data_IF_399388062780
#
_entry.id   IF_399388062780
#
_cell.length_a   1.000
_cell.length_b   1.000
_cell.length_c   1.000
_cell.angle_alpha   90.00
_cell.angle_beta   90.00
_cell.angle_gamma   90.00
#
_symmetry.space_group_name_H-M   'P 1'
#
loop_
_entity.id
_entity.type
_entity.pdbx_description
1 polymer ?
#
# COMPACT_ATOMS: atom_id res chain seq x y z
N UNK A 1 111.64 -29.74 64.42
CA UNK A 1 111.35 -30.61 65.74
C UNK A 1 109.89 -29.97 65.85
N UNK A 2 108.91 -30.64 65.41
CA UNK A 2 107.76 -30.73 66.11
C UNK A 2 106.91 -29.59 65.99
N UNK A 3 106.07 -29.53 65.03
CA UNK A 3 105.02 -28.49 65.42
C UNK A 3 103.89 -29.13 63.90
N UNK A 4 104.02 -29.90 63.76
CA UNK A 4 102.94 -30.67 62.80
C UNK A 4 101.02 -31.06 63.26
N UNK A 5 101.55 -32.09 64.66
CA UNK A 5 100.46 -32.25 65.27
C UNK A 5 99.34 -31.23 66.12
N UNK A 6 99.76 -30.11 66.30
CA UNK A 6 98.58 -29.04 66.60
C UNK A 6 97.55 -28.58 65.79
N UNK A 7 98.16 -28.24 64.56
CA UNK A 7 97.14 -27.86 63.72
C UNK A 7 96.23 -28.90 63.33
N UNK A 8 96.52 -30.10 62.73
CA UNK A 8 95.41 -31.02 62.52
C UNK A 8 94.40 -31.13 63.01
N UNK A 9 94.39 -31.17 64.71
CA UNK A 9 93.23 -31.19 65.99
C UNK A 9 92.44 -30.06 65.74
N UNK A 10 93.44 -28.66 65.63
CA UNK A 10 92.62 -27.59 65.46
C UNK A 10 91.53 -27.56 64.65
N UNK A 11 92.19 -28.09 63.33
CA UNK A 11 91.72 -28.24 61.93
C UNK A 11 89.88 -29.34 62.56
N UNK A 12 90.30 -30.51 62.80
CA UNK A 12 89.24 -31.51 63.05
C UNK A 12 88.58 -31.13 64.03
N UNK A 13 89.00 -30.08 65.56
CA UNK A 13 87.68 -29.71 66.04
C UNK A 13 86.61 -28.46 65.43
N UNK A 14 87.62 -27.27 64.87
CA UNK A 14 86.74 -26.49 63.78
C UNK A 14 85.87 -26.89 62.72
N UNK A 15 86.25 -28.34 62.05
CA UNK A 15 85.14 -29.06 61.40
C UNK A 15 84.08 -29.84 62.15
N UNK A 16 84.09 -30.11 63.63
CA UNK A 16 83.65 -30.95 63.94
C UNK A 16 82.37 -29.79 64.40
N UNK A 17 82.54 -28.85 65.04
CA UNK A 17 81.99 -27.34 65.65
C UNK A 17 81.19 -27.03 64.38
N UNK A 18 81.45 -26.82 63.01
CA UNK A 18 81.17 -26.83 61.68
C UNK A 18 80.28 -27.79 61.74
N UNK A 19 79.77 -28.83 61.33
CA UNK A 19 79.14 -30.23 61.23
C UNK A 19 78.01 -29.88 62.59
N UNK A 20 78.51 -29.85 63.82
CA UNK A 20 77.05 -29.40 64.60
C UNK A 20 76.63 -28.48 64.30
N UNK A 21 77.28 -27.39 63.91
CA UNK A 21 76.52 -25.75 63.50
C UNK A 21 75.58 -26.28 62.28
N UNK A 22 76.01 -27.36 61.31
CA UNK A 22 75.13 -27.13 60.24
C UNK A 22 73.70 -28.37 60.50
N UNK A 23 74.00 -29.12 61.15
CA UNK A 23 72.82 -30.17 61.60
C UNK A 23 71.92 -29.22 62.35
N UNK A 24 72.46 -28.44 63.63
CA UNK A 24 71.27 -27.64 64.32
C UNK A 24 70.34 -26.96 63.03
N UNK A 25 71.52 -25.97 62.06
CA UNK A 25 70.45 -25.51 61.14
C UNK A 25 69.82 -25.88 60.13
N UNK A 26 70.09 -27.17 59.96
CA UNK A 26 68.73 -28.07 58.83
C UNK A 26 68.17 -28.53 60.06
N UNK A 27 67.96 -28.50 61.50
CA UNK A 27 67.26 -29.05 62.04
C UNK A 27 66.47 -27.87 62.37
N UNK A 28 66.42 -26.90 62.55
CA UNK A 28 65.73 -25.56 62.47
C UNK A 28 64.68 -25.30 61.09
N UNK A 29 65.72 -25.33 59.94
CA UNK A 29 64.98 -25.39 58.64
C UNK A 29 63.79 -26.31 58.39
N UNK A 30 64.10 -27.12 58.85
CA UNK A 30 63.22 -28.58 58.74
C UNK A 30 61.82 -28.16 59.42
N UNK A 31 62.21 -27.58 60.98
CA UNK A 31 60.82 -27.19 61.44
C UNK A 31 60.33 -25.88 61.45
N UNK A 32 61.11 -25.62 60.52
CA UNK A 32 60.19 -24.05 59.84
C UNK A 32 59.67 -24.30 58.59
N UNK A 33 60.12 -25.31 57.78
CA UNK A 33 59.07 -25.92 56.58
C UNK A 33 58.29 -26.30 57.03
N UNK A 34 58.57 -26.94 58.12
CA UNK A 34 57.09 -27.98 58.51
C UNK A 34 56.03 -26.87 59.10
N UNK A 35 55.94 -25.92 59.74
CA UNK A 35 55.53 -24.80 60.21
C UNK A 35 54.90 -24.43 59.18
N UNK A 36 55.72 -24.27 58.09
CA UNK A 36 55.64 -23.07 57.03
C UNK A 36 54.17 -24.00 55.68
N UNK A 37 54.75 -25.07 56.37
CA UNK A 37 53.69 -26.31 55.47
C UNK A 37 51.87 -26.33 55.85
N UNK A 38 52.14 -26.41 57.64
CA UNK A 38 51.05 -27.01 58.31
C UNK A 38 50.00 -25.08 58.33
N UNK A 39 51.17 -24.28 57.88
CA UNK A 39 50.22 -22.45 58.30
C UNK A 39 49.33 -22.43 56.63
N UNK A 40 50.19 -22.81 56.05
CA UNK A 40 49.45 -23.27 54.60
C UNK A 40 48.44 -23.64 54.36
N UNK A 41 48.32 -24.91 55.09
CA UNK A 41 47.06 -26.05 54.60
C UNK A 41 45.88 -25.24 55.71
N UNK A 42 46.27 -24.52 57.04
CA UNK A 42 45.38 -23.85 57.45
C UNK A 42 44.72 -22.58 57.03
N UNK A 43 45.88 -21.60 56.21
CA UNK A 43 44.93 -20.88 55.17
C UNK A 43 44.34 -20.97 54.11
N UNK A 44 44.59 -22.20 53.69
CA UNK A 44 43.78 -23.11 52.58
C UNK A 44 41.86 -23.70 53.28
N UNK A 45 42.60 -23.97 54.70
CA UNK A 45 41.34 -24.59 55.03
C UNK A 45 40.58 -23.14 55.67
N UNK A 46 41.03 -22.23 56.13
CA UNK A 46 40.36 -20.73 56.97
C UNK A 46 39.51 -20.48 55.00
N UNK A 47 40.47 -19.92 53.94
CA UNK A 47 39.94 -18.93 52.78
C UNK A 47 38.48 -20.40 52.14
N UNK A 48 38.58 -21.62 52.42
CA UNK A 48 37.57 -22.60 52.09
C UNK A 48 36.48 -22.66 52.69
N UNK A 49 36.94 -22.41 54.19
CA UNK A 49 35.93 -21.50 55.26
C UNK A 49 35.00 -20.79 54.86
N UNK A 50 35.35 -19.60 54.60
CA UNK A 50 34.86 -18.53 54.37
C UNK A 50 34.15 -18.48 52.72
N UNK A 51 34.56 -19.14 52.11
CA UNK A 51 34.13 -19.38 51.04
C UNK A 51 32.67 -20.21 51.19
N UNK A 52 33.17 -21.49 51.61
CA UNK A 52 31.89 -22.20 52.35
C UNK A 52 32.07 -22.77 50.41
N UNK A 53 32.93 -22.99 49.71
CA UNK A 53 33.10 -23.04 48.47
C UNK A 53 34.68 -23.69 48.31
N UNK A 54 34.66 -25.11 47.46
CA UNK A 54 35.99 -25.63 46.85
C UNK A 54 36.55 -24.80 45.74
N UNK A 55 37.84 -24.77 45.82
CA UNK A 55 38.76 -23.23 44.34
C UNK A 55 38.01 -24.09 43.12
N UNK A 56 37.61 -25.51 42.92
CA UNK A 56 36.64 -25.92 41.54
C UNK A 56 35.41 -25.46 41.69
N UNK A 57 34.52 -25.05 43.12
CA UNK A 57 33.38 -24.62 43.34
C UNK A 57 33.31 -23.07 42.62
N UNK A 58 34.34 -22.53 42.98
CA UNK A 58 34.28 -20.91 43.08
C UNK A 58 34.94 -20.73 41.70
N UNK A 59 35.75 -21.54 41.02
CA UNK A 59 35.95 -21.09 39.38
C UNK A 59 34.73 -21.54 38.80
N UNK A 60 34.31 -22.76 39.09
CA UNK A 60 32.94 -22.74 38.00
C UNK A 60 31.86 -21.48 38.24
N UNK A 61 31.76 -21.19 39.76
CA UNK A 61 30.44 -20.19 39.49
C UNK A 61 31.07 -19.00 39.34
N UNK A 62 32.35 -18.09 39.16
CA UNK A 62 32.84 -17.09 38.38
C UNK A 62 32.39 -17.51 36.78
N UNK A 63 33.17 -18.68 36.58
CA UNK A 63 33.00 -18.69 34.90
C UNK A 63 31.35 -18.79 34.45
N UNK A 64 30.33 -19.35 35.50
CA UNK A 64 29.17 -19.30 35.41
C UNK A 64 28.50 -17.32 35.17
N UNK A 65 28.82 -17.11 36.05
CA UNK A 65 28.72 -15.65 35.83
C UNK A 65 28.99 -14.69 35.21
N UNK A 66 30.48 -15.10 34.72
CA UNK A 66 30.86 -14.34 33.53
C UNK A 66 30.35 -14.98 32.31
N UNK A 67 29.99 -15.84 31.88
CA UNK A 67 29.12 -16.72 30.76
C UNK A 67 27.56 -15.73 31.13
N UNK A 68 27.03 -15.61 32.35
CA UNK A 68 25.90 -14.78 31.96
C UNK A 68 25.79 -13.48 32.09
N UNK A 69 26.70 -12.61 32.20
CA UNK A 69 27.09 -11.49 32.04
C UNK A 69 27.42 -11.19 30.05
N UNK A 70 28.20 -11.77 30.00
CA UNK A 70 28.44 -12.38 28.30
C UNK A 70 27.42 -12.51 27.72
N UNK A 71 26.22 -12.96 27.98
CA UNK A 71 25.30 -13.35 27.44
C UNK A 71 24.33 -12.33 27.24
N UNK A 72 24.23 -11.59 28.29
CA UNK A 72 23.71 -10.63 28.84
C UNK A 72 23.85 -9.32 27.40
N UNK A 73 25.30 -9.10 27.38
CA UNK A 73 25.84 -8.38 26.59
C UNK A 73 25.77 -8.55 25.25
N UNK A 74 25.32 -9.94 24.76
CA UNK A 74 25.40 -10.43 23.59
C UNK A 74 24.26 -10.21 22.92
N UNK A 75 23.39 -10.41 23.41
CA UNK A 75 21.80 -10.21 24.05
C UNK A 75 21.55 -8.86 23.17
N UNK A 76 22.17 -8.13 24.35
CA UNK A 76 21.67 -6.27 24.33
C UNK A 76 22.16 -6.23 22.64
N UNK A 77 23.54 -6.79 22.12
CA UNK A 77 24.20 -6.21 21.11
C UNK A 77 23.13 -6.71 19.35
N UNK A 78 22.85 -8.03 19.82
CA UNK A 78 21.99 -8.64 18.79
C UNK A 78 20.46 -7.78 18.98
N UNK A 79 19.99 -7.46 19.87
CA UNK A 79 18.46 -6.39 19.83
C UNK A 79 19.47 -5.42 19.04
N UNK A 80 20.46 -4.58 19.59
CA UNK A 80 20.17 -3.24 18.94
C UNK A 80 20.52 -3.58 17.42
N UNK A 81 21.38 -4.34 17.27
CA UNK A 81 21.57 -4.68 15.60
C UNK A 81 20.37 -4.79 15.15
N UNK A 82 19.30 -5.94 15.42
CA UNK A 82 18.33 -6.39 15.01
C UNK A 82 17.09 -4.52 14.81
N UNK A 83 17.09 -3.68 15.72
CA UNK A 83 16.75 -2.72 15.71
C UNK A 83 16.97 -1.72 14.50
N UNK A 84 18.50 -1.16 14.46
CA UNK A 84 19.20 -1.22 13.49
C UNK A 84 18.73 -1.43 12.17
N UNK A 85 19.48 -2.42 11.54
CA UNK A 85 18.27 -3.40 10.21
C UNK A 85 17.44 -3.31 9.96
N UNK A 86 16.21 -2.99 11.13
CA UNK A 86 14.92 -2.87 10.82
C UNK A 86 14.48 -1.11 10.90
N UNK A 87 15.31 -0.47 11.52
CA UNK A 87 15.21 1.07 11.10
C UNK A 87 15.69 1.51 9.73
N UNK A 88 16.64 0.55 9.19
CA UNK A 88 17.81 0.74 8.03
C UNK A 88 16.54 0.20 7.05
N UNK A 89 16.00 -0.70 7.39
CA UNK A 89 14.77 -1.22 6.48
C UNK A 89 13.71 -0.52 5.85
N UNK A 90 13.23 -0.04 7.08
CA UNK A 90 11.87 1.08 6.96
C UNK A 90 12.23 2.10 6.00
N UNK A 91 13.77 2.78 6.48
CA UNK A 91 14.38 3.96 5.48
C UNK A 91 13.93 3.56 4.15
N UNK A 92 14.91 2.43 4.09
CA UNK A 92 15.34 1.62 2.74
C UNK A 92 14.31 1.56 1.58
N UNK A 93 12.72 0.88 2.40
CA UNK A 93 11.85 0.71 1.89
C UNK A 93 10.88 1.74 1.45
N UNK A 94 11.20 2.96 2.20
CA UNK A 94 10.62 3.72 1.74
C UNK A 94 11.01 5.14 0.63
N UNK A 95 12.12 4.77 0.61
CA UNK A 95 13.05 5.17 -0.79
C UNK A 95 12.48 4.41 -2.03
N UNK A 96 12.62 3.01 -2.14
CA UNK A 96 12.48 2.24 -2.83
C UNK A 96 10.89 2.93 -3.69
N UNK A 97 9.57 2.76 -2.38
CA UNK A 97 8.41 3.19 -2.98
C UNK A 97 8.05 4.73 -3.60
N UNK A 98 8.88 5.32 -3.27
CA UNK A 98 9.31 7.08 -3.57
C UNK A 98 9.41 6.70 -4.77
N UNK A 99 10.82 6.27 -4.96
CA UNK A 99 11.66 6.09 -6.73
C UNK A 99 10.78 5.51 -7.43
N UNK A 100 10.26 4.62 -6.86
CA UNK A 100 9.25 3.55 -7.84
C UNK A 100 7.88 4.46 -8.27
N UNK A 101 7.16 5.53 -7.13
CA UNK A 101 6.37 6.56 -7.53
C UNK A 101 6.81 7.41 -8.97
N UNK A 102 8.22 7.84 -8.56
CA UNK A 102 8.71 8.75 -9.41
C UNK A 102 8.93 8.21 -11.16
N UNK A 103 9.37 7.09 -11.24
CA UNK A 103 9.11 6.04 -12.30
C UNK A 103 7.94 5.78 -13.18
N UNK A 104 6.37 5.89 -12.28
CA UNK A 104 5.13 5.83 -13.02
C UNK A 104 4.64 7.08 -13.95
N UNK A 105 5.41 8.33 -13.83
CA UNK A 105 5.10 9.12 -14.52
C UNK A 105 4.81 9.00 -15.87
N UNK A 106 3.44 9.39 -16.33
CA UNK A 106 3.49 9.30 -18.03
C UNK A 106 3.26 10.71 -18.38
N UNK A 107 4.13 10.78 -19.80
CA UNK A 107 3.56 12.37 -20.64
C UNK A 107 2.22 11.84 -21.25
N UNK A 108 1.62 10.85 -21.24
CA UNK A 108 0.27 10.62 -21.88
C UNK A 108 -0.72 11.52 -21.33
N UNK A 109 -1.67 12.33 -21.97
CA UNK A 109 -2.75 12.86 -21.56
C UNK A 109 -3.87 11.87 -21.88
N UNK A 110 -4.68 11.44 -21.09
CA UNK A 110 -5.52 10.99 -21.34
C UNK A 110 -6.89 11.10 -21.71
N UNK A 111 -7.60 10.99 -23.50
CA UNK A 111 -8.39 10.85 -23.94
C UNK A 111 -9.95 10.57 -23.34
N UNK A 112 -10.75 11.36 -22.54
CA UNK A 112 -12.11 10.93 -22.06
C UNK A 112 -13.21 10.82 -23.34
N UNK A 113 -13.56 9.97 -23.22
CA UNK A 113 -14.53 9.74 -24.59
C UNK A 113 -15.90 10.14 -23.64
N UNK A 114 -16.36 11.62 -23.54
CA UNK A 114 -17.96 12.42 -23.44
C UNK A 114 -18.70 11.14 -24.38
N UNK A 115 -20.07 11.04 -24.14
CA UNK A 115 -20.76 10.37 -24.03
C UNK A 115 -21.95 11.25 -25.04
N UNK A 116 -22.08 12.82 -25.35
CA UNK A 116 -22.73 13.63 -25.89
C UNK A 116 -22.21 14.23 -26.75
N UNK A 117 -23.26 14.01 -27.80
CA UNK A 117 -22.78 15.01 -29.43
C UNK A 117 -23.68 15.82 -29.17
N UNK A 118 -23.29 16.68 -29.30
CA UNK A 118 -24.03 18.29 -29.37
C UNK A 118 -24.62 18.58 -31.32
N UNK A 119 -25.68 19.41 -31.38
CA UNK A 119 -26.28 19.16 -32.02
C UNK A 119 -26.35 21.10 -32.46
N UNK A 120 -26.27 21.89 -33.28
CA UNK A 120 -26.76 23.28 -33.09
C UNK A 120 -27.47 23.35 -34.14
N UNK A 121 -28.76 22.37 -34.81
CA UNK A 121 -29.87 23.04 -35.34
C UNK A 121 -31.11 21.98 -35.90
N UNK A 122 -31.96 22.37 -35.09
CA UNK A 122 -33.37 21.54 -34.80
C UNK A 122 -34.05 20.90 -36.03
N UNK A 123 -33.41 21.14 -36.97
CA UNK A 123 -33.73 20.36 -38.65
C UNK A 123 -32.70 18.89 -38.19
N UNK A 124 -31.69 18.83 -38.03
CA UNK A 124 -30.74 17.95 -37.77
C UNK A 124 -31.67 16.83 -36.55
N UNK A 125 -32.21 17.29 -35.26
CA UNK A 125 -32.75 16.74 -34.20
C UNK A 125 -34.00 15.71 -34.97
N UNK A 126 -34.40 16.77 -36.00
CA UNK A 126 -36.16 15.95 -36.26
C UNK A 126 -35.50 15.22 -37.44
N UNK A 127 -34.58 15.05 -38.47
CA UNK A 127 -33.69 14.03 -39.01
C UNK A 127 -33.36 12.72 -38.18
N UNK A 128 -32.70 13.05 -37.02
CA UNK A 128 -32.50 11.61 -36.46
C UNK A 128 -33.31 11.04 -35.72
N UNK A 129 -34.31 11.69 -35.06
CA UNK A 129 -35.50 11.20 -34.81
C UNK A 129 -36.48 10.51 -35.68
N UNK A 130 -36.77 11.20 -36.96
CA UNK A 130 -37.30 10.65 -38.47
C UNK A 130 -38.95 10.20 -37.79
N UNK A 131 -39.86 10.26 -38.79
CA UNK A 131 -40.81 10.16 -38.34
C UNK A 131 -41.59 9.22 -37.35
N UNK A 132 -41.94 9.65 -36.26
CA UNK A 132 -42.95 8.41 -35.59
C UNK A 132 -41.25 8.04 -35.05
N UNK A 133 -40.23 8.40 -34.65
CA UNK A 133 -38.74 8.28 -34.26
C UNK A 133 -38.33 6.57 -34.81
N UNK A 134 -38.99 6.36 -36.43
CA UNK A 134 -38.45 5.34 -37.05
C UNK A 134 -36.46 5.11 -37.07
N UNK A 135 -36.17 6.46 -37.03
CA UNK A 135 -34.74 6.29 -37.44
C UNK A 135 -33.61 6.46 -36.22
N UNK A 136 -34.27 7.05 -35.06
CA UNK A 136 -33.82 6.40 -33.94
C UNK A 136 -34.02 5.43 -32.63
N UNK A 137 -35.13 4.76 -33.34
CA UNK A 137 -35.52 2.77 -33.04
C UNK A 137 -34.49 2.26 -33.99
N UNK A 138 -33.59 2.36 -35.14
CA UNK A 138 -33.19 1.67 -35.91
C UNK A 138 -31.80 2.11 -35.48
N UNK A 139 -31.30 3.16 -35.43
CA UNK A 139 -29.93 3.15 -34.88
C UNK A 139 -30.09 2.63 -33.42
N UNK A 140 -30.63 3.04 -32.46
CA UNK A 140 -30.44 2.17 -31.18
C UNK A 140 -30.38 0.55 -31.01
N UNK A 141 -31.21 0.03 -32.66
CA UNK A 141 -31.37 -1.38 -32.44
C UNK A 141 -30.04 -1.92 -33.00
N UNK A 142 -29.03 -0.82 -34.12
CA UNK A 142 -27.72 -1.53 -34.94
C UNK A 142 -26.66 -1.45 -33.68
N UNK A 143 -27.08 -0.05 -32.71
CA UNK A 143 -25.43 -0.02 -31.90
C UNK A 143 -25.82 -0.71 -30.89
N UNK A 144 -27.27 -1.12 -30.45
CA UNK A 144 -27.22 -1.55 -29.13
C UNK A 144 -27.15 -0.48 -27.45
N UNK A 145 -27.42 0.83 -27.92
CA UNK A 145 -27.12 1.96 -26.91
C UNK A 145 -28.87 2.75 -27.17
N UNK A 146 -28.75 3.12 -25.88
CA UNK A 146 -30.36 4.21 -25.56
C UNK A 146 -29.63 5.97 -25.84
N UNK A 147 -30.35 6.01 -26.59
CA UNK A 147 -30.33 7.48 -27.43
C UNK A 147 -31.46 7.98 -26.40
N UNK A 148 -30.83 9.12 -25.83
CA UNK A 148 -31.00 10.23 -24.69
C UNK A 148 -31.45 12.06 -25.86
N UNK A 149 -32.40 12.15 -26.01
CA UNK A 149 -32.54 14.00 -26.58
C UNK A 149 -32.88 15.16 -25.25
N UNK A 150 -31.89 15.37 -25.27
CA UNK A 150 -32.03 16.68 -24.38
C UNK A 150 -32.81 17.63 -24.87
N UNK A 151 -33.52 18.78 -24.49
CA UNK A 151 -34.20 20.29 -24.80
C UNK A 151 -33.29 20.84 -25.21
N UNK A 152 -32.01 21.04 -24.89
CA UNK A 152 -30.73 22.04 -25.34
C UNK A 152 -30.04 21.67 -26.18
N UNK A 153 -30.47 20.72 -27.25
CA UNK A 153 -29.75 20.03 -28.30
C UNK A 153 -28.49 19.24 -28.09
N UNK A 154 -28.17 18.58 -27.06
CA UNK A 154 -27.22 17.44 -26.59
C UNK A 154 -28.13 16.13 -26.49
N UNK A 155 -26.97 15.59 -28.01
CA UNK A 155 -27.98 13.96 -27.76
C UNK A 155 -26.76 13.52 -26.12
N UNK A 156 -27.51 12.33 -25.65
CA UNK A 156 -26.50 11.63 -24.66
C UNK A 156 -27.16 10.01 -25.00
N UNK A 157 -25.30 9.37 -25.32
CA UNK A 157 -25.80 7.84 -25.63
C UNK A 157 -25.35 7.36 -24.49
N UNK A 158 -26.25 6.25 -24.12
CA UNK A 158 -26.31 5.55 -22.74
C UNK A 158 -26.26 4.05 -23.08
N UNK A 159 -25.03 3.34 -22.39
CA UNK A 159 -24.95 1.88 -22.41
C UNK A 159 -23.87 1.77 -21.29
N UNK A 160 -24.25 0.17 -21.06
CA UNK A 160 -22.90 -0.62 -19.80
C UNK A 160 -21.52 -1.00 -20.84
N UNK A 161 -21.93 -0.94 -22.21
CA UNK A 161 -20.90 -1.01 -23.29
C UNK A 161 -20.12 0.01 -23.57
N UNK A 162 -19.24 0.22 -22.79
CA UNK A 162 -18.60 1.38 -23.84
C UNK A 162 -17.75 1.70 -24.98
N UNK A 163 -17.36 0.32 -25.71
CA UNK A 163 -17.32 0.17 -26.91
C UNK A 163 -18.51 0.43 -27.86
N UNK A 164 -19.44 -0.34 -27.42
CA UNK A 164 -21.27 0.67 -28.33
C UNK A 164 -20.96 2.00 -27.92
N UNK A 165 -21.09 2.44 -27.27
CA UNK A 165 -21.58 3.91 -26.45
C UNK A 165 -20.16 4.72 -27.96
N UNK A 166 -19.36 4.08 -27.94
CA UNK A 166 -18.03 4.76 -29.28
C UNK A 166 -18.61 4.60 -30.62
N UNK A 167 -18.90 3.10 -30.46
CA UNK A 167 -19.33 2.87 -32.39
C UNK A 167 -20.47 4.08 -32.42
N UNK A 168 -21.75 3.92 -31.34
CA UNK A 168 -22.87 4.95 -31.42
C UNK A 168 -22.26 6.48 -31.72
N UNK A 169 -21.26 6.94 -30.80
CA UNK A 169 -21.01 8.45 -30.91
C UNK A 169 -20.44 8.18 -32.44
N UNK A 170 -19.39 7.84 -32.87
CA UNK A 170 -18.70 7.72 -34.38
C UNK A 170 -19.70 7.40 -35.22
N UNK A 171 -20.42 6.58 -35.14
CA UNK A 171 -21.73 6.41 -36.16
C UNK A 171 -22.46 7.85 -36.44
N UNK A 172 -23.14 8.14 -35.13
CA UNK A 172 -24.05 9.23 -34.96
C UNK A 172 -23.44 10.60 -35.89
N UNK A 173 -21.63 10.67 -35.80
CA UNK A 173 -21.45 11.46 -35.96
C UNK A 173 -21.11 12.09 -37.83
N UNK A 174 -21.07 10.96 -38.05
CA UNK A 174 -20.91 10.39 -39.60
C UNK A 174 -21.90 10.07 -39.96
N UNK A 175 -23.34 10.21 -39.62
CA UNK A 175 -24.50 10.12 -39.66
C UNK A 175 -25.03 11.71 -40.61
N UNK A 176 -24.45 12.50 -39.51
CA UNK A 176 -24.72 14.17 -39.15
C UNK A 176 -24.50 14.76 -40.78
N UNK A 177 -22.76 14.38 -40.25
CA UNK A 177 -21.90 14.78 -41.92
C UNK A 177 -22.42 14.36 -42.73
N UNK A 178 -23.24 13.00 -43.31
CA UNK A 178 -23.80 12.38 -44.52
C UNK A 178 -24.91 12.82 -44.70
N UNK A 179 -25.64 13.66 -43.28
CA UNK A 179 -27.44 14.63 -43.57
C UNK A 179 -28.37 13.12 -43.84
N UNK A 180 -27.91 11.94 -44.58
CA UNK A 180 -28.90 11.17 -44.88
C UNK A 180 -29.17 10.17 -43.44
N UNK A 181 -30.08 10.48 -42.97
CA UNK A 181 -30.57 9.46 -42.11
C UNK A 181 -31.83 8.75 -42.28
N UNK A 182 -31.65 7.91 -42.31
CA UNK A 182 -32.53 6.64 -42.57
C UNK A 182 -32.23 4.84 -42.40
N UNK A 183 -32.83 4.27 -41.84
CA UNK A 183 -33.02 3.12 -41.04
C UNK A 183 -31.56 1.98 -41.89
N UNK A 184 -31.58 1.91 -43.16
CA UNK A 184 -30.57 1.52 -44.02
C UNK A 184 -29.27 2.23 -43.98
N UNK A 185 -29.06 2.96 -44.22
CA UNK A 185 -27.98 4.14 -43.81
C UNK A 185 -27.57 3.84 -42.46
N UNK A 186 -28.01 4.18 -41.40
CA UNK A 186 -27.97 3.97 -40.19
C UNK A 186 -27.00 2.52 -40.26
N UNK A 187 -28.13 1.37 -40.84
CA UNK A 187 -27.14 0.51 -40.38
C UNK A 187 -25.78 -0.10 -41.23
N UNK A 188 -25.72 0.79 -42.40
CA UNK A 188 -24.96 0.85 -42.95
C UNK A 188 -23.42 1.60 -42.55
N UNK A 189 -23.26 3.00 -42.18
CA UNK A 189 -22.23 3.13 -41.45
C UNK A 189 -22.38 2.83 -39.85
N UNK A 190 -23.28 2.21 -39.09
CA UNK A 190 -22.89 1.39 -37.85
C UNK A 190 -21.66 0.98 -38.04
N UNK A 191 -22.28 -0.82 -39.11
CA UNK A 191 -21.30 -1.89 -39.34
C UNK A 191 -20.10 -1.17 -40.13
N UNK A 192 -19.78 -0.56 -40.58
CA UNK A 192 -18.70 0.26 -41.09
C UNK A 192 -17.62 0.66 -40.00
N UNK A 193 -18.34 1.50 -39.36
CA UNK A 193 -17.67 2.06 -38.13
C UNK A 193 -17.37 0.46 -36.43
N UNK A 194 -18.24 0.02 -36.76
CA UNK A 194 -17.64 -1.13 -35.85
C UNK A 194 -16.73 -1.64 -36.63
N UNK A 195 -16.38 -2.06 -37.84
CA UNK A 195 -15.01 -2.42 -38.22
C UNK A 195 -13.81 -1.75 -38.20
N UNK A 196 -13.93 -0.58 -38.12
CA UNK A 196 -13.13 0.81 -37.68
C UNK A 196 -12.56 0.71 -36.21
N UNK A 197 -13.52 0.77 -35.84
CA UNK A 197 -13.33 0.36 -33.83
C UNK A 197 -12.40 -0.22 -34.19
N UNK A 198 -13.35 -1.94 -34.23
CA UNK A 198 -12.40 -3.24 -33.94
C UNK A 198 -10.76 -3.30 -34.73
N UNK A 199 -10.27 -2.36 -35.65
CA UNK A 199 -9.05 -2.23 -36.27
C UNK A 199 -8.06 -1.22 -35.38
N UNK A 200 -9.04 0.06 -34.63
CA UNK A 200 -8.61 0.87 -33.48
C UNK A 200 -7.84 -0.34 -32.12
N UNK A 201 -9.31 -1.15 -31.94
CA UNK A 201 -8.47 -1.50 -30.54
C UNK A 201 -7.87 -2.62 -30.77
N UNK A 202 -7.61 -3.26 -31.77
CA UNK A 202 -6.61 -3.58 -31.62
C UNK A 202 -5.18 -3.01 -32.19
N UNK A 203 -5.04 -2.21 -32.88
CA UNK A 203 -3.71 -0.99 -32.86
C UNK A 203 -3.19 -0.61 -31.54
N UNK A 204 -4.05 -0.45 -30.55
CA UNK A 204 -3.86 0.26 -29.57
C UNK A 204 -3.50 -0.45 -27.94
N UNK A 205 -4.23 -2.04 -28.66
CA UNK A 205 -3.96 -3.09 -27.73
C UNK A 205 -2.52 -3.91 -27.67
N UNK A 206 -2.17 -3.66 -29.32
CA UNK A 206 -0.65 -3.87 -30.00
C UNK A 206 0.19 -2.62 -29.63
N UNK A 207 -0.40 -0.97 -29.34
CA UNK A 207 0.41 -0.13 -28.57
C UNK A 207 0.71 -0.24 -27.56
N UNK A 208 -0.10 -0.59 -26.50
CA UNK A 208 -0.05 -1.11 -25.08
C UNK A 208 0.72 -2.06 -24.61
N UNK A 209 0.34 -3.09 -25.09
CA UNK A 209 1.61 -4.13 -25.02
C UNK A 209 2.86 -3.76 -25.04
N UNK A 210 3.10 -3.19 -26.46
CA UNK A 210 4.69 -2.51 -26.79
C UNK A 210 5.11 -1.78 -25.89
N UNK A 211 4.67 -0.70 -25.08
CA UNK A 211 5.14 0.16 -24.65
C UNK A 211 5.81 -0.57 -23.02
N UNK A 212 4.98 -1.10 -22.50
CA UNK A 212 5.36 -2.20 -21.36
C UNK A 212 6.53 -3.40 -22.00
N UNK A 213 6.74 -2.86 -23.22
CA UNK A 213 8.09 -4.35 -23.24
C UNK A 213 7.23 -5.75 -23.55
N UNK A 214 6.61 -6.29 -23.83
CA UNK A 214 5.87 -7.44 -23.84
C UNK A 214 4.89 -7.47 -25.57
N UNK A 215 5.99 -8.86 -26.12
CA UNK A 215 6.04 -9.07 -27.72
C UNK A 215 5.09 -10.34 -27.70
N UNK A 216 4.34 -10.67 -29.08
CA UNK A 216 4.15 -12.02 -29.09
C UNK A 216 2.54 -12.30 -28.58
N UNK A 217 2.01 -11.51 -27.96
CA UNK A 217 0.41 -11.98 -27.54
C UNK A 217 -0.63 -12.68 -28.87
N UNK A 218 -1.39 -13.20 -28.46
CA UNK A 218 -2.32 -13.47 -29.97
C UNK A 218 -3.21 -12.17 -30.11
N UNK A 219 -3.71 -12.37 -31.02
CA UNK A 219 -4.41 -11.13 -31.63
C UNK A 219 -5.61 -10.67 -30.90
N UNK A 220 -6.81 -11.80 -30.62
CA UNK A 220 -7.09 -11.84 -30.02
C UNK A 220 -7.41 -11.13 -28.55
N UNK A 221 -6.18 -11.36 -28.15
CA UNK A 221 -6.29 -10.56 -26.47
C UNK A 221 -5.74 -9.42 -26.52
N UNK A 222 -4.88 -9.15 -27.92
CA UNK A 222 -4.21 -7.65 -28.30
C UNK A 222 -5.71 -6.54 -28.43
N UNK A 223 -6.85 -7.63 -29.53
CA UNK A 223 -8.07 -6.97 -29.73
C UNK A 223 -8.83 -6.82 -27.91
N UNK A 224 -8.49 -7.60 -26.96
CA UNK A 224 -9.03 -7.57 -25.86
C UNK A 224 -8.43 -6.07 -24.64
N UNK A 225 -7.46 -6.50 -24.94
CA UNK A 225 -6.56 -4.82 -24.30
C UNK A 225 -7.02 -3.64 -24.71
N UNK A 226 -7.01 -3.76 -26.39
CA UNK A 226 -7.79 -2.30 -26.89
C UNK A 226 -8.80 -1.47 -26.58
N UNK A 227 -9.69 -2.79 -25.86
CA UNK A 227 -10.89 -1.91 -25.36
C UNK A 227 -11.01 -1.58 -23.78
N UNK A 228 -9.41 -1.40 -23.29
CA UNK A 228 -8.86 -0.34 -22.05
C UNK A 228 -8.93 0.93 -22.55
N UNK A 229 -9.14 1.75 -24.15
CA UNK A 229 -8.55 2.36 -24.58
C UNK A 229 -10.31 3.18 -23.96
N UNK A 230 -10.93 2.89 -24.27
CA UNK A 230 -12.55 3.11 -23.86
C UNK A 230 -12.79 2.96 -22.66
N UNK A 231 -12.41 2.29 -21.63
CA UNK A 231 -12.94 1.97 -20.58
C UNK A 231 -11.86 2.83 -19.39
N UNK A 232 -12.80 3.42 -18.42
CA UNK A 232 -12.37 4.54 -17.16
C UNK A 232 -13.05 3.62 -15.75
N UNK A 233 -12.38 3.63 -15.18
CA UNK A 233 -12.62 3.16 -13.98
C UNK A 233 -12.05 4.30 -13.10
N UNK A 234 -13.06 4.62 -12.00
CA UNK A 234 -13.05 5.74 -10.82
C UNK A 234 -12.33 7.36 -11.69
N UNK A 235 -12.98 7.61 -12.67
CA UNK A 235 -12.39 8.75 -13.54
C UNK A 235 -11.20 8.76 -13.85
N UNK A 236 -10.17 7.24 -13.89
CA UNK A 236 -8.82 7.09 -14.62
C UNK A 236 -9.18 5.99 -16.19
N UNK A 237 -8.36 6.67 -16.94
CA UNK A 237 -8.31 5.63 -18.40
C UNK A 237 -7.74 4.48 -18.02
N UNK A 238 -8.17 3.26 -18.64
CA UNK A 238 -7.59 2.39 -17.89
C UNK A 238 -6.45 1.84 -18.95
N UNK A 239 -6.06 1.99 -19.92
CA UNK A 239 -4.67 2.62 -20.73
C UNK A 239 -3.73 3.07 -20.01
N UNK A 240 -3.57 4.21 -19.24
CA UNK A 240 -2.84 5.11 -18.78
C UNK A 240 -2.42 4.55 -17.38
N UNK A 241 -4.01 3.82 -16.63
CA UNK A 241 -3.80 3.28 -15.24
C UNK A 241 -2.40 1.64 -15.17
N UNK A 242 -2.49 0.98 -16.59
CA UNK A 242 -2.34 -0.02 -16.83
C UNK A 242 -0.94 0.71 -17.05
N UNK A 243 -0.40 1.66 -18.03
CA UNK A 243 1.03 1.70 -18.31
C UNK A 243 2.06 2.47 -16.99
N UNK A 244 0.95 3.11 -15.67
CA UNK A 244 1.73 3.23 -14.68
C UNK A 244 1.98 2.42 -14.00
N UNK A 245 0.90 1.70 -13.58
CA UNK A 245 0.97 0.24 -12.48
C UNK A 245 2.23 -0.35 -12.97
N UNK A 246 2.19 -0.62 -14.57
CA UNK A 246 3.23 -1.48 -14.80
C UNK A 246 4.74 -0.92 -14.86
N UNK A 247 5.16 0.09 -14.99
CA UNK A 247 5.99 1.18 -14.73
C UNK A 247 7.13 0.70 -13.47
N UNK A 248 5.61 0.89 -12.14
CA UNK A 248 5.54 1.33 -11.21
C UNK A 248 6.43 -0.22 -10.29
N UNK A 249 5.55 -1.25 -11.11
CA UNK A 249 5.87 -3.05 -10.53
C UNK A 249 7.05 -3.60 -11.05
N UNK A 250 7.46 -2.67 -12.34
CA UNK A 250 8.79 -3.35 -12.99
C UNK A 250 9.76 -2.68 -12.42
N UNK A 251 9.53 -1.47 -11.64
CA UNK A 251 10.65 -1.27 -11.03
C UNK A 251 10.69 -1.92 -9.21
N UNK A 252 9.84 -1.75 -8.77
CA UNK A 252 9.51 -2.45 -7.76
C UNK A 252 10.44 -4.29 -7.88
N UNK A 253 9.69 -4.53 -9.24
CA UNK A 253 10.58 -6.67 -9.29
C UNK A 253 12.35 -5.84 -9.22
N UNK A 254 12.92 -5.13 -9.95
CA UNK A 254 14.48 -4.99 -9.75
C UNK A 254 14.74 -4.76 -8.72
N UNK A 255 13.91 -3.68 -7.66
CA UNK A 255 14.56 -3.74 -6.55
C UNK A 255 14.62 -5.00 -5.46
N UNK A 256 13.42 -5.64 -5.36
CA UNK A 256 13.26 -6.50 -4.88
C UNK A 256 13.75 -8.20 -5.14
N UNK A 257 14.47 -7.76 -6.59
CA UNK A 257 15.19 -8.82 -7.81
C UNK A 257 13.90 -10.64 -7.40
N UNK A 258 12.81 -9.82 -7.76
CA UNK A 258 11.68 -10.75 -8.50
C UNK A 258 11.49 -11.14 -9.84
N UNK A 259 10.45 -11.75 -10.56
CA UNK A 259 10.73 -12.32 -11.55
C UNK A 259 9.63 -11.06 -12.13
N UNK A 260 10.61 -9.87 -12.93
CA UNK A 260 10.22 -8.74 -13.78
C UNK A 260 9.36 -9.35 -15.36
N UNK A 261 9.14 -10.44 -15.99
CA UNK A 261 8.45 -10.59 -16.79
C UNK A 261 6.73 -11.09 -15.99
N UNK A 262 6.93 -11.77 -14.94
CA UNK A 262 5.77 -12.03 -14.30
C UNK A 262 5.09 -11.15 -13.85
N UNK A 263 5.40 -9.89 -13.55
CA UNK A 263 5.01 -8.90 -12.59
C UNK A 263 4.68 -7.46 -13.61
N UNK A 264 5.25 -7.69 -14.97
CA UNK A 264 5.51 -6.67 -15.92
C UNK A 264 3.58 -7.56 -16.87
N UNK A 265 4.00 -8.72 -16.92
CA UNK A 265 2.56 -9.79 -17.54
C UNK A 265 1.39 -9.37 -16.70
N UNK A 266 1.58 -9.49 -15.11
CA UNK A 266 0.69 -9.32 -14.04
C UNK A 266 -0.23 -7.76 -14.17
N UNK A 267 0.68 -6.61 -14.14
CA UNK A 267 0.36 -5.32 -13.99
C UNK A 267 -0.78 -5.39 -15.52
N UNK A 268 -0.07 -5.42 -16.94
CA UNK A 268 -0.89 -5.50 -18.15
C UNK A 268 -1.85 -6.38 -17.90
N UNK A 269 -2.54 -7.36 -17.14
CA UNK A 269 -3.58 -8.27 -16.96
C UNK A 269 -4.37 -7.87 -16.11
N UNK A 270 -4.13 -7.40 -14.94
CA UNK A 270 -4.80 -7.52 -13.38
C UNK A 270 -6.13 -6.98 -13.94
N UNK A 271 -6.81 -6.08 -14.73
CA UNK A 271 -8.01 -5.55 -14.64
C UNK A 271 -8.14 -6.07 -16.24
N UNK A 272 -7.91 -6.88 -16.74
CA UNK A 272 -8.38 -7.56 -17.91
C UNK A 272 -9.92 -8.30 -17.99
N UNK A 273 -9.90 -8.20 -17.16
CA UNK A 273 -11.72 -8.91 -16.62
C UNK A 273 -12.61 -8.02 -16.45
N UNK A 274 -12.47 -6.27 -16.65
CA UNK A 274 -13.48 -5.13 -16.57
C UNK A 274 -13.60 -5.27 -18.10
N UNK A 275 -12.92 -5.62 -19.22
CA UNK A 275 -13.15 -5.58 -20.83
C UNK A 275 -13.88 -7.11 -21.26
N UNK A 276 -14.22 -7.89 -20.75
CA UNK A 276 -14.91 -9.25 -20.79
C UNK A 276 -16.28 -8.86 -20.36
N UNK A 277 -17.41 -9.85 -21.30
CA UNK A 277 -18.43 -9.73 -20.73
C UNK A 277 -18.73 -11.04 -19.77
N UNK A 278 -19.43 -11.64 -18.78
CA UNK A 278 -19.80 -12.50 -18.04
C UNK A 278 -20.11 -12.59 -16.98
N UNK A 279 -20.51 -13.69 -15.88
CA UNK A 279 -21.22 -13.74 -14.61
C UNK A 279 -19.73 -14.10 -14.04
N UNK A 280 -19.85 -13.03 -12.75
CA UNK A 280 -18.39 -13.12 -11.64
C UNK A 280 -17.72 -11.61 -11.76
N UNK A 281 -16.75 -11.92 -10.85
CA UNK A 281 -15.93 -10.43 -10.07
C UNK A 281 -14.98 -10.75 -11.59
N UNK A 282 -14.65 -9.00 -11.91
CA UNK A 282 -13.53 -8.74 -13.18
C UNK A 282 -12.03 -9.76 -12.87
N UNK A 283 -11.68 -10.05 -11.75
CA UNK A 283 -10.46 -10.70 -11.00
C UNK A 283 -11.17 -11.63 -12.02
N UNK A 284 -12.16 -13.10 -11.26
CA UNK A 284 -12.46 -14.22 -11.93
C UNK A 284 -12.34 -14.50 -13.49
N UNK A 285 -13.18 -13.54 -14.13
CA UNK A 285 -12.87 -13.06 -15.43
C UNK A 285 -12.56 -13.08 -16.25
N UNK A 286 -11.14 -12.01 -15.85
CA UNK A 286 -9.58 -12.09 -16.44
C UNK A 286 -8.81 -13.85 -15.90
N UNK A 287 -8.73 -14.12 -15.12
CA UNK A 287 -8.77 -15.38 -14.89
C UNK A 287 -8.84 -16.70 -15.69
N UNK A 288 -10.33 -16.66 -16.12
CA UNK A 288 -10.89 -17.84 -16.86
C UNK A 288 -10.58 -17.15 -18.18
N UNK A 289 -10.36 -16.19 -18.21
CA UNK A 289 -10.06 -15.60 -19.68
C UNK A 289 -8.24 -16.15 -20.11
N UNK A 290 -7.23 -15.88 -19.38
CA UNK A 290 -5.93 -16.22 -19.51
C UNK A 290 -5.29 -17.47 -19.62
N UNK A 291 -6.58 -18.54 -19.02
CA UNK A 291 -6.14 -19.87 -18.65
C UNK A 291 -6.60 -20.44 -20.14
N UNK A 292 -7.79 -20.10 -21.25
CA UNK A 292 -8.19 -20.27 -22.21
C UNK A 292 -6.69 -19.72 -23.35
N UNK A 293 -6.10 -18.89 -22.68
CA UNK A 293 -4.83 -18.08 -23.52
C UNK A 293 -3.62 -19.34 -23.66
N UNK A 294 -4.14 -19.99 -22.13
CA UNK A 294 -2.61 -20.71 -22.03
C UNK A 294 -1.52 -19.87 -21.37
N UNK A 295 -1.91 -18.87 -21.06
CA UNK A 295 -1.07 -17.76 -19.76
C UNK A 295 -0.60 -18.71 -18.71
N UNK A 296 0.68 -18.68 -18.59
CA UNK A 296 1.22 -19.13 -17.44
C UNK A 296 0.57 -19.03 -15.77
N UNK A 297 0.29 -20.15 -14.85
CA UNK A 297 0.00 -19.76 -13.75
C UNK A 297 0.41 -18.74 -13.13
N UNK A 298 1.62 -18.54 -12.58
CA UNK A 298 2.45 -16.99 -11.66
C UNK A 298 1.50 -15.72 -12.27
N UNK A 299 1.07 -16.02 -13.36
CA UNK A 299 0.61 -14.31 -14.07
C UNK A 299 -0.76 -14.60 -13.58
N UNK A 300 -1.34 -15.28 -13.86
CA UNK A 300 -3.03 -15.66 -13.56
C UNK A 300 -3.02 -15.41 -12.54
N UNK A 301 -2.00 -15.81 -11.28
CA UNK A 301 -2.36 -15.71 -9.55
C UNK A 301 -2.49 -14.40 -9.65
N UNK A 302 -1.41 -13.36 -10.15
CA UNK A 302 -1.26 -11.95 -9.46
C UNK A 302 -2.50 -11.38 -10.26
N UNK A 303 -3.30 -11.80 -11.50
CA UNK A 303 -4.68 -11.10 -11.83
C UNK A 303 -5.66 -11.50 -10.84
N UNK A 304 -5.41 -12.81 -10.46
CA UNK A 304 -6.38 -13.51 -9.32
C UNK A 304 -6.33 -13.12 -7.92
N UNK A 305 -5.21 -12.38 -7.39
CA UNK A 305 -4.91 -11.63 -6.19
C UNK A 305 -4.60 -10.20 -6.03
N UNK A 306 -4.60 -9.65 -6.99
CA UNK A 306 -4.54 -7.84 -7.18
C UNK A 306 -5.47 -7.59 -6.23
N UNK A 307 -6.44 -7.85 -5.96
CA UNK A 307 -7.55 -7.11 -4.75
C UNK A 307 -7.68 -7.47 -3.73
N UNK A 308 -5.95 -8.80 -3.21
CA UNK A 308 -6.05 -9.33 -1.61
C UNK A 308 -7.26 -10.41 -0.94
N UNK A 309 -8.39 -10.26 -2.19
CA UNK A 309 -9.26 -11.25 -1.77
C UNK A 309 -8.72 -12.86 -1.43
N UNK A 310 -7.77 -13.30 -1.78
CA UNK A 310 -7.25 -14.34 -0.94
C UNK A 310 -5.68 -14.58 -0.72
N UNK A 311 -5.24 -14.73 0.09
CA UNK A 311 -4.06 -14.84 0.28
C UNK A 311 -2.71 -14.89 -1.09
N UNK A 312 -1.85 -14.01 -0.90
CA UNK A 312 -0.45 -13.65 -1.66
C UNK A 312 0.33 -15.07 -2.17
N UNK A 313 0.28 -15.67 -3.39
CA UNK A 313 0.61 -16.92 -3.76
C UNK A 313 2.54 -16.80 -4.00
N UNK A 314 2.83 -15.23 -4.48
CA UNK A 314 4.10 -15.11 -4.50
C UNK A 314 4.51 -13.63 -4.62
N UNK A 315 5.77 -13.23 -4.47
CA UNK A 315 6.12 -11.75 -4.11
C UNK A 315 5.70 -10.98 -5.41
N UNK A 316 5.46 -11.66 -6.75
CA UNK A 316 5.07 -10.53 -7.76
C UNK A 316 3.71 -10.33 -7.82
N UNK A 317 3.37 -11.22 -6.94
CA UNK A 317 1.60 -10.81 -6.66
C UNK A 317 1.33 -9.65 -5.85
N UNK A 318 2.26 -9.87 -4.79
CA UNK A 318 2.27 -8.54 -4.03
C UNK A 318 2.77 -6.92 -4.66
N UNK A 319 3.69 -7.25 -5.36
CA UNK A 319 4.32 -5.95 -6.35
C UNK A 319 2.89 -5.24 -7.00
N UNK A 320 2.46 -6.58 -7.83
CA UNK A 320 0.97 -6.36 -8.61
C UNK A 320 0.42 -5.75 -8.30
N UNK A 321 -0.37 -5.74 -6.83
CA UNK A 321 -1.11 -5.15 -5.56
C UNK A 321 -0.70 -4.20 -5.25
N UNK A 322 0.58 -3.67 -4.75
CA UNK A 322 1.30 -2.56 -4.77
C UNK A 322 0.93 -1.35 -5.33
N UNK A 323 1.64 -1.80 -6.90
CA UNK A 323 1.34 -0.99 -7.79
C UNK A 323 0.12 -0.94 -8.63
N UNK A 324 -1.08 -1.77 -8.32
CA UNK A 324 -1.84 -0.61 -8.06
C UNK A 324 -2.38 -0.02 -7.21
N UNK A 325 -2.42 -0.04 -6.34
CA UNK A 325 -3.04 0.52 -5.07
C UNK A 325 -1.68 1.64 -5.15
N UNK A 326 -0.65 1.68 -5.86
CA UNK A 326 0.18 3.48 -5.80
C UNK A 326 -0.79 4.04 -6.81
N UNK A 327 -0.48 3.15 -8.02
CA UNK A 327 -1.42 4.02 -9.59
C UNK A 327 -2.10 4.56 -9.23
N UNK A 328 -3.19 3.85 -8.33
CA UNK A 328 -5.27 4.49 -8.20
C UNK A 328 -4.94 5.18 -6.88
N UNK A 329 -4.04 5.48 -6.02
CA UNK A 329 -4.32 6.37 -4.59
C UNK A 329 -3.66 7.90 -5.22
N UNK A 330 -3.73 7.96 -6.41
CA UNK A 330 -2.43 9.31 -6.40
C UNK A 330 -3.65 10.35 -6.64
N UNK A 331 -3.50 11.43 -6.12
CA UNK A 331 -4.91 12.74 -6.17
C UNK A 331 -5.20 13.27 -7.49
N UNK A 332 -6.24 13.64 -8.12
CA UNK A 332 -6.68 13.32 -9.54
C UNK A 332 -6.59 12.39 -10.16
N UNK A 333 -5.84 11.13 -9.97
CA UNK A 333 -6.34 10.31 -10.49
C UNK A 333 -7.57 9.78 -10.57
N UNK A 334 -8.08 9.84 -9.46
CA UNK A 334 -9.82 9.71 -9.38
C UNK A 334 -10.67 10.93 -9.47
N UNK A 335 -11.29 10.95 -10.44
CA UNK A 335 -12.59 11.98 -10.54
C UNK A 335 -13.52 11.54 -9.59
N UNK A 336 -13.36 11.81 -8.55
CA UNK A 336 -14.74 11.68 -7.40
C UNK A 336 -15.50 12.69 -8.26
N UNK A 337 -16.98 12.24 -8.60
CA UNK A 337 -17.74 13.07 -9.42
C UNK A 337 -18.41 14.13 -8.10
N UNK A 338 -17.25 15.25 -8.68
CA UNK A 338 -17.26 16.81 -8.05
C UNK A 338 -18.86 16.94 -7.69
N UNK A 339 -19.93 16.57 -8.05
CA UNK A 339 -21.56 16.94 -8.47
C UNK A 339 -22.04 15.89 -7.26
N UNK A 340 -21.85 15.03 -7.03
CA UNK A 340 -22.13 14.00 -6.32
C UNK A 340 -21.59 14.24 -5.15
N UNK A 341 -20.40 14.71 -4.73
CA UNK A 341 -19.60 15.13 -3.62
C UNK A 341 -20.56 16.12 -3.41
N UNK A 342 -20.67 16.91 -3.73
CA UNK A 342 -20.95 18.82 -3.48
C UNK A 342 -22.43 17.99 -3.04
N UNK A 343 -23.23 17.43 -3.56
CA UNK A 343 -24.61 17.03 -3.47
C UNK A 343 -24.58 16.55 -1.90
N UNK A 344 -23.93 15.46 -1.81
CA UNK A 344 -23.02 14.62 -0.19
C UNK A 344 -22.91 15.11 0.89
N UNK A 345 -22.34 16.38 0.63
CA UNK A 345 -21.75 17.25 1.52
C UNK A 345 -23.49 18.06 1.94
N UNK A 346 -23.97 18.70 1.28
CA UNK A 346 -25.36 19.04 1.05
C UNK A 346 -26.30 18.89 2.12
N UNK A 347 -26.24 17.51 1.59
CA UNK A 347 -27.00 16.68 2.42
C UNK A 347 -26.76 16.35 3.70
N UNK A 348 -25.85 16.32 3.71
CA UNK A 348 -24.79 15.74 5.28
C UNK A 348 -24.95 17.25 6.26
N UNK A 349 -25.25 18.61 5.63
CA UNK A 349 -25.10 19.75 6.58
C UNK A 349 -26.85 20.03 6.71
N UNK A 350 -27.37 19.52 5.66
CA UNK A 350 -29.14 19.71 5.35
C UNK A 350 -29.69 18.32 7.22
N UNK A 351 -29.26 17.28 6.92
CA UNK A 351 -29.50 16.42 8.19
C UNK A 351 -29.10 17.01 9.52
N UNK A 352 -27.99 17.99 9.52
CA UNK A 352 -27.88 18.37 10.98
C UNK A 352 -28.48 19.84 10.98
N UNK A 353 -29.06 20.24 10.02
CA UNK A 353 -29.68 21.59 10.18
C UNK A 353 -31.41 21.48 10.58
N UNK A 354 -31.34 20.19 10.45
CA UNK A 354 -33.04 19.76 10.92
C UNK A 354 -33.30 19.48 12.22
N UNK A 355 -32.46 19.80 12.94
CA UNK A 355 -32.16 19.42 14.33
C UNK A 355 -32.09 20.93 15.30
N UNK A 356 -33.37 20.35 16.21
CA UNK A 356 -33.69 22.03 17.02
C UNK A 356 -32.62 22.59 17.58
N UNK A 357 -31.90 23.70 18.01
CA UNK A 357 -30.92 24.29 18.39
C UNK A 357 -29.78 24.55 17.35
N UNK A 358 -29.55 23.45 16.50
CA UNK A 358 -28.41 23.65 15.57
C UNK A 358 -28.60 25.24 14.60
N UNK A 359 -27.64 25.88 14.59
CA UNK A 359 -27.65 27.31 14.21
C UNK A 359 -27.13 27.41 12.72
N UNK A 360 -25.88 26.13 12.40
CA UNK A 360 -25.30 26.04 10.87
C UNK A 360 -24.79 24.66 11.35
N UNK A 361 -24.68 24.50 10.10
CA UNK A 361 -23.55 23.33 9.65
C UNK A 361 -22.81 23.30 8.71
N UNK A 362 -21.32 22.79 8.86
CA UNK A 362 -20.41 22.56 7.96
C UNK A 362 -20.01 21.24 7.56
N UNK A 363 -20.08 20.76 6.51
CA UNK A 363 -19.43 18.82 5.98
C UNK A 363 -17.56 19.39 5.61
N UNK A 364 -16.40 18.96 6.39
CA UNK A 364 -15.57 19.13 5.66
C UNK A 364 -14.69 17.45 5.85
N UNK A 365 -13.12 17.50 5.15
CA UNK A 365 -12.79 16.11 5.16
C UNK A 365 -13.32 14.88 4.53
N UNK A 366 -13.79 15.69 2.91
CA UNK A 366 -14.43 14.78 1.99
C UNK A 366 -15.88 13.80 2.93
N UNK A 367 -16.66 14.93 3.88
CA UNK A 367 -17.42 14.34 4.53
C UNK A 367 -17.48 13.32 5.84
N UNK A 368 -16.00 13.42 5.92
CA UNK A 368 -15.29 12.11 7.08
C UNK A 368 -15.88 13.39 8.16
N UNK A 369 -15.66 14.80 8.39
CA UNK A 369 -16.02 15.67 9.52
C UNK A 369 -17.03 16.55 9.46
N UNK A 370 -17.97 16.71 10.46
CA UNK A 370 -19.17 17.53 9.95
C UNK A 370 -19.44 18.57 11.70
N UNK A 371 -19.36 19.81 11.65
CA UNK A 371 -19.04 20.86 12.61
C UNK A 371 -20.23 21.33 12.75
N UNK A 372 -21.17 21.40 13.95
CA UNK A 372 -22.33 21.56 14.11
C UNK A 372 -22.68 22.82 14.88
N UNK A 373 -22.61 24.03 14.63
CA UNK A 373 -22.92 25.56 15.74
C UNK A 373 -24.14 25.42 16.16
N UNK A 374 -23.89 25.25 17.40
CA UNK A 374 -25.21 25.46 18.26
C UNK A 374 -25.76 26.54 18.83
N UNK A 375 -27.12 27.05 19.01
CA UNK A 375 -26.77 27.95 19.95
C UNK A 375 -27.00 28.16 21.06
N UNK A 376 -26.15 29.05 21.80
CA UNK A 376 -25.99 28.49 23.32
C UNK A 376 -27.54 28.60 24.31
N UNK A 377 -28.37 29.67 23.54
CA UNK A 377 -29.60 29.63 23.98
C UNK A 377 -30.80 29.31 24.21
N UNK A 378 -30.55 28.34 23.05
CA UNK A 378 -31.67 26.98 23.24
C UNK A 378 -31.14 25.62 23.57
N UNK A 379 -29.67 25.23 23.76
CA UNK A 379 -29.57 23.68 23.90
C UNK A 379 -27.93 24.25 25.40
N UNK A 380 -28.50 23.13 26.16
CA UNK A 380 -27.12 23.33 27.04
C UNK A 380 -26.11 22.40 26.39
N UNK A 381 -25.32 22.42 27.79
CA UNK A 381 -24.47 21.56 27.39
C UNK A 381 -24.28 19.77 27.26
N UNK A 382 -25.36 19.40 27.64
CA UNK A 382 -25.50 18.26 28.13
C UNK A 382 -26.07 17.55 26.73
N UNK A 383 -27.21 18.69 26.19
CA UNK A 383 -27.99 18.27 25.26
C UNK A 383 -27.23 18.81 23.71
N UNK A 384 -26.53 19.75 24.01
CA UNK A 384 -24.73 19.71 22.90
C UNK A 384 -24.58 18.52 22.52
N UNK A 385 -24.37 17.66 23.41
CA UNK A 385 -23.38 16.26 23.67
C UNK A 385 -24.33 14.97 22.77
N UNK A 386 -25.96 15.31 23.08
CA UNK A 386 -27.03 14.64 22.94
C UNK A 386 -27.11 14.88 21.53
N UNK A 387 -27.15 15.81 21.10
CA UNK A 387 -27.67 16.11 19.76
C UNK A 387 -26.55 15.64 18.50
N UNK A 388 -25.14 16.29 18.94
CA UNK A 388 -23.63 15.64 18.24
C UNK A 388 -23.80 14.02 17.83
N UNK A 389 -24.28 13.46 19.19
CA UNK A 389 -24.27 11.53 18.58
C UNK A 389 -25.37 11.58 17.76
N UNK A 390 -26.27 11.90 17.99
CA UNK A 390 -27.54 11.54 17.35
C UNK A 390 -27.68 12.16 15.62
N UNK A 391 -26.61 13.44 15.58
CA UNK A 391 -26.64 13.62 13.61
C UNK A 391 -25.57 12.86 13.39
N UNK A 392 -24.35 12.37 14.33
CA UNK A 392 -23.62 11.10 13.63
C UNK A 392 -24.00 9.68 13.07
N UNK A 393 -25.08 9.23 14.34
CA UNK A 393 -26.16 7.76 14.37
C UNK A 393 -26.68 8.21 12.20
N UNK A 394 -27.69 9.41 12.55
CA UNK A 394 -28.28 9.89 11.45
C UNK A 394 -27.30 9.65 9.78
N UNK A 395 -26.20 10.58 9.86
CA UNK A 395 -25.58 10.88 8.84
C UNK A 395 -24.98 9.61 8.55
N UNK A 396 -24.39 8.69 9.30
CA UNK A 396 -24.52 7.26 9.25
C UNK A 396 -24.95 6.50 8.68
N UNK A 397 -26.07 6.49 8.70
CA UNK A 397 -27.47 5.86 8.68
C UNK A 397 -27.92 6.09 7.22
N UNK A 398 -28.02 6.95 7.01
CA UNK A 398 -28.57 7.99 6.11
C UNK A 398 -27.87 8.14 4.42
N UNK A 399 -26.39 8.40 4.74
CA UNK A 399 -25.64 8.38 3.90
C UNK A 399 -24.49 7.58 3.67
N UNK A 400 -23.93 6.66 2.40
CA UNK A 400 -23.00 6.20 2.70
C UNK A 400 -21.60 7.04 2.84
N UNK A 401 -21.26 7.22 3.36
CA UNK A 401 -20.26 7.80 3.99
C UNK A 401 -18.97 6.37 4.01
N UNK A 402 -17.83 6.97 3.27
CA UNK A 402 -16.66 5.72 3.58
C UNK A 402 -15.94 6.14 4.99
N UNK A 403 -15.89 5.20 5.83
CA UNK A 403 -15.56 5.86 6.71
C UNK A 403 -16.05 5.98 8.33
N UNK A 404 -15.46 6.35 9.36
CA UNK A 404 -16.16 6.69 10.43
C UNK A 404 -16.61 8.42 10.61
N UNK A 405 -17.28 8.85 10.57
CA UNK A 405 -18.29 10.13 10.54
C UNK A 405 -17.53 11.06 11.71
N UNK A 406 -17.08 11.81 11.76
CA UNK A 406 -16.33 12.50 13.15
C UNK A 406 -17.95 14.03 12.71
N UNK A 407 -18.51 14.16 14.35
CA UNK A 407 -19.45 15.46 14.24
C UNK A 407 -18.51 15.88 15.63
N UNK A 408 -18.47 17.41 15.44
CA UNK A 408 -17.99 18.13 16.21
C UNK A 408 -19.65 19.34 16.73
N UNK A 409 -19.81 19.40 18.04
CA UNK A 409 -20.98 20.16 17.95
C UNK A 409 -19.80 21.75 18.74
N UNK A 410 -20.31 22.50 18.34
CA UNK A 410 -19.57 23.75 18.95
C UNK A 410 -20.57 24.91 19.13
N UNK A 411 -20.74 25.03 20.37
CA UNK A 411 -21.14 25.71 21.17
C UNK A 411 -20.72 27.10 22.37
N UNK A 412 -20.76 28.20 21.75
CA UNK A 412 -19.77 29.34 21.05
C UNK A 412 -20.78 30.60 21.74
N UNK A 413 -20.49 31.12 23.24
CA UNK A 413 -21.17 32.26 23.69
C UNK A 413 -20.09 33.99 23.41
N UNK A 414 -20.17 34.57 23.38
CA UNK A 414 -19.56 35.72 23.15
C UNK A 414 -20.75 36.73 23.72
N UNK A 415 -19.90 37.60 24.44
CA UNK A 415 -20.14 39.10 25.07
C UNK A 415 -18.95 40.22 25.06
N UNK A 416 -19.37 41.28 23.83
CA UNK A 416 -18.17 42.19 23.89
C UNK A 416 -18.78 43.50 24.22
N UNK A 417 -18.48 44.14 25.74
CA UNK A 417 -18.11 45.28 26.28
C UNK A 417 -17.53 46.14 25.29
N UNK A 418 -17.89 47.38 24.71
CA UNK A 418 -16.86 48.92 24.39
C UNK A 418 -16.84 49.72 25.43
N UNK A 419 -16.18 50.22 25.95
CA UNK A 419 -16.28 51.34 26.89
C UNK A 419 -16.15 52.55 25.83
N UNK A 420 -17.40 53.61 26.13
CA UNK A 420 -16.98 55.03 25.60
C UNK A 420 -16.57 55.42 26.16
N UNK A 421 -15.27 56.29 25.67
CA UNK A 421 -14.77 57.29 26.43
C UNK A 421 -15.59 58.60 25.76
N UNK A 422 -15.83 59.36 26.82
CA UNK A 422 -16.68 60.52 26.92
C UNK A 422 -15.57 61.88 26.64
#
# INVERSE_FOLDING_TARGET
>A
MASQPKDIIDLEKKLLEKEERLESEKKVFGDEKEKLTKLKEEYREKLSKISSLTTDEARKELLKEVEEKEAQVVARIIKESEEEAKRTADKKSQEILIDSMKHGSLDYIAEYTVSAVRISDEDLKGRIIGKEGRNIRAFEQATGVDVDLDEEGVIRLSSFDQVRREVARRSLEKLIKDTRIQPFRIEEIVEQTKKEVEKIMFEEGEKLAHEVGVFNLPKELLSILGRFKFRTSYGQNLVVHTLEETKIGIHLAHEVKANVDVVRLGCLFHDIGKVVEGEGSHVKLGGDLLKKFNIPEPIINCVLEHHEDKPFSSIESVIVYIADAISGARPGARYEDVEEYATRLKEMEEIAKKYEGVQDAYAFEAGRELRVIIDPGKLDDSQTTLIAHKIRDEVSSSLAVPGEVKVTAIREFRSVSSGSEN
#
